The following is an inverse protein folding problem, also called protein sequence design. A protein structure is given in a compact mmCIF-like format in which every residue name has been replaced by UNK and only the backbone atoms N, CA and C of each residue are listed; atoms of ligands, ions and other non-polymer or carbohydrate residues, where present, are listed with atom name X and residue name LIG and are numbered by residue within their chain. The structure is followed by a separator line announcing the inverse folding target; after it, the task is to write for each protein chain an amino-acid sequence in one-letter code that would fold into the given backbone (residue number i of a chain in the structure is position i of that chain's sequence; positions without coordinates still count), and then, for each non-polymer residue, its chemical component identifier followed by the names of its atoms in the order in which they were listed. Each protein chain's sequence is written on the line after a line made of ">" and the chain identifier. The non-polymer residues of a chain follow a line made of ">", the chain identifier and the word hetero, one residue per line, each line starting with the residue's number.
data_IF_187751902228
#
_entry.id   IF_187751902228
#
_cell.length_a   1.000
_cell.length_b   1.000
_cell.length_c   1.000
_cell.angle_alpha   90.00
_cell.angle_beta   90.00
_cell.angle_gamma   90.00
#
_symmetry.space_group_name_H-M   'P 1'
#
loop_
_entity.id
_entity.type
_entity.pdbx_description
1 polymer ?
#
# COMPACT_ATOMS: atom_id res chain seq x y z
N UNK A 1 64.80 27.45 -60.67
CA UNK A 1 66.26 26.33 -59.92
C UNK A 1 65.25 26.93 -58.45
N UNK A 2 65.07 26.44 -57.29
CA UNK A 2 65.33 25.19 -56.51
C UNK A 2 66.03 25.82 -55.27
N UNK A 3 66.18 25.80 -54.25
CA UNK A 3 65.52 25.39 -53.36
C UNK A 3 65.46 25.29 -52.03
N UNK A 4 64.74 25.67 -50.43
CA UNK A 4 64.96 26.09 -49.15
C UNK A 4 66.53 25.09 -48.71
N UNK A 5 66.52 25.34 -47.47
CA UNK A 5 67.24 24.77 -46.76
C UNK A 5 67.86 25.30 -45.52
N UNK A 6 66.94 25.86 -44.23
CA UNK A 6 67.27 26.43 -43.25
C UNK A 6 67.36 25.34 -41.87
N UNK A 7 68.71 25.04 -42.09
CA UNK A 7 68.96 24.03 -40.63
C UNK A 7 69.05 24.48 -39.57
N UNK A 8 68.15 23.86 -38.59
CA UNK A 8 68.57 24.69 -37.06
C UNK A 8 68.48 23.53 -36.29
N UNK A 9 69.21 23.27 -35.17
CA UNK A 9 69.75 22.04 -34.23
C UNK A 9 69.62 20.77 -33.54
N UNK A 10 70.11 19.70 -33.54
CA UNK A 10 69.89 18.80 -32.64
C UNK A 10 70.02 18.81 -31.78
N UNK A 11 69.29 18.83 -30.47
CA UNK A 11 69.93 18.13 -29.31
C UNK A 11 68.65 17.20 -28.66
N UNK A 12 68.90 15.81 -27.88
CA UNK A 12 69.28 14.95 -28.08
C UNK A 12 68.06 13.90 -27.24
N UNK A 13 67.72 12.49 -26.86
CA UNK A 13 67.69 11.45 -26.72
C UNK A 13 67.55 11.63 -25.29
N UNK A 14 66.41 10.71 -24.41
CA UNK A 14 66.10 9.71 -23.62
C UNK A 14 66.29 9.97 -21.68
N UNK A 15 64.72 10.26 -21.21
CA UNK A 15 65.02 9.27 -20.40
C UNK A 15 63.80 9.13 -19.63
N UNK A 16 62.92 7.45 -19.66
CA UNK A 16 62.49 7.09 -18.50
C UNK A 16 60.83 7.75 -18.23
N UNK A 17 60.27 7.26 -18.67
CA UNK A 17 59.32 6.56 -18.39
C UNK A 17 58.80 5.44 -18.74
N UNK A 18 58.72 4.13 -17.67
CA UNK A 18 58.91 2.85 -17.94
C UNK A 18 56.97 2.88 -17.64
N UNK A 19 56.30 3.01 -18.63
CA UNK A 19 54.87 2.38 -18.68
C UNK A 19 54.64 1.65 -18.93
N UNK A 20 54.86 0.36 -17.83
CA UNK A 20 53.93 -0.68 -18.39
C UNK A 20 53.23 -1.16 -18.92
N UNK A 21 53.55 -1.38 -20.38
CA UNK A 21 52.31 -1.69 -21.53
C UNK A 21 51.51 -2.41 -21.47
N UNK A 22 51.80 -3.45 -20.48
CA UNK A 22 51.47 -4.78 -20.81
C UNK A 22 49.85 -5.69 -19.70
N UNK A 23 49.36 -5.00 -18.94
CA UNK A 23 48.13 -5.42 -18.07
C UNK A 23 46.58 -4.89 -18.58
N UNK A 24 46.99 -3.40 -18.20
CA UNK A 24 45.75 -3.25 -18.53
C UNK A 24 44.71 -2.85 -20.19
N UNK A 25 45.86 -3.10 -21.18
CA UNK A 25 45.41 -3.29 -22.96
C UNK A 25 45.49 -4.61 -23.24
N UNK A 26 46.07 -5.28 -22.37
CA UNK A 26 45.74 -6.96 -22.83
C UNK A 26 44.41 -7.26 -22.05
N UNK A 27 44.28 -6.91 -20.56
CA UNK A 27 43.18 -6.88 -19.98
C UNK A 27 41.72 -6.74 -20.85
N UNK A 28 41.83 -5.70 -21.53
CA UNK A 28 40.61 -4.75 -22.44
C UNK A 28 40.17 -5.41 -23.36
N UNK A 29 41.37 -6.04 -24.03
CA UNK A 29 41.39 -6.60 -25.90
C UNK A 29 40.89 -7.93 -25.31
N UNK A 30 40.96 -8.94 -24.01
CA UNK A 30 40.24 -10.19 -24.00
C UNK A 30 39.13 -9.98 -23.49
N UNK A 31 38.33 -8.59 -22.43
CA UNK A 31 36.90 -8.85 -22.13
C UNK A 31 36.25 -7.91 -23.43
N UNK A 32 36.98 -7.17 -24.49
CA UNK A 32 36.12 -7.03 -25.90
C UNK A 32 35.76 -7.84 -26.66
N UNK A 33 36.76 -9.71 -26.81
CA UNK A 33 36.52 -10.47 -27.21
C UNK A 33 35.03 -11.15 -26.74
N UNK A 34 35.01 -11.18 -25.32
CA UNK A 34 33.88 -11.40 -24.51
C UNK A 34 32.75 -11.30 -24.77
N UNK A 35 32.75 -9.87 -25.60
CA UNK A 35 31.44 -9.09 -25.50
C UNK A 35 31.07 -8.87 -26.84
N UNK A 36 31.94 -9.40 -27.73
CA UNK A 36 32.06 -10.03 -29.05
C UNK A 36 31.47 -11.20 -29.88
N UNK A 37 31.85 -11.89 -28.77
CA UNK A 37 31.16 -13.81 -28.52
C UNK A 37 29.92 -13.92 -28.55
N UNK A 38 29.04 -14.24 -29.57
CA UNK A 38 28.12 -14.91 -29.79
C UNK A 38 27.30 -15.15 -27.91
N UNK A 39 27.95 -16.05 -27.52
CA UNK A 39 27.85 -16.31 -26.61
C UNK A 39 27.27 -15.19 -25.22
N UNK A 40 28.25 -14.18 -25.09
CA UNK A 40 28.13 -13.29 -24.24
C UNK A 40 26.80 -12.10 -24.48
N UNK A 41 25.92 -12.28 -25.99
CA UNK A 41 25.15 -11.48 -26.25
C UNK A 41 23.95 -12.24 -25.65
N UNK A 42 23.38 -13.60 -26.19
CA UNK A 42 22.95 -14.56 -25.22
C UNK A 42 22.79 -14.53 -23.87
N UNK A 43 23.66 -14.67 -23.37
CA UNK A 43 23.31 -14.37 -21.59
C UNK A 43 23.04 -13.15 -21.13
N UNK A 44 23.55 -12.19 -21.70
CA UNK A 44 22.48 -10.62 -21.54
C UNK A 44 21.68 -10.39 -21.89
N UNK A 45 21.16 -11.02 -23.07
CA UNK A 45 19.46 -11.35 -23.36
C UNK A 45 18.96 -12.20 -22.40
N UNK A 46 19.53 -12.81 -22.20
CA UNK A 46 18.86 -14.28 -21.13
C UNK A 46 18.54 -13.28 -19.38
N UNK A 47 19.50 -13.02 -19.01
CA UNK A 47 19.51 -12.21 -17.87
C UNK A 47 18.49 -10.79 -18.01
N UNK A 48 18.74 -10.11 -19.02
CA UNK A 48 16.97 -8.65 -19.06
C UNK A 48 16.25 -9.28 -19.39
N UNK A 49 15.75 -10.23 -19.76
CA UNK A 49 14.78 -10.82 -20.44
C UNK A 49 13.67 -11.98 -18.65
N UNK A 50 14.78 -12.01 -18.28
CA UNK A 50 14.21 -12.70 -17.26
C UNK A 50 13.63 -11.85 -15.76
N UNK A 51 14.99 -10.64 -15.66
CA UNK A 51 14.57 -9.55 -14.97
C UNK A 51 12.92 -8.81 -15.45
N UNK A 52 12.83 -8.81 -16.48
CA UNK A 52 11.68 -7.91 -17.00
C UNK A 52 10.66 -8.94 -16.97
N UNK A 53 10.42 -10.03 -16.94
CA UNK A 53 9.44 -11.05 -16.68
C UNK A 53 9.19 -11.13 -15.54
N UNK A 54 10.46 -10.78 -14.30
CA UNK A 54 10.04 -11.43 -12.46
C UNK A 54 9.56 -9.80 -12.37
N UNK A 55 9.90 -8.76 -12.85
CA UNK A 55 8.93 -7.41 -12.55
C UNK A 55 7.91 -7.33 -13.03
N UNK A 56 7.53 -7.92 -14.26
CA UNK A 56 5.86 -8.00 -14.61
C UNK A 56 4.97 -8.51 -13.91
N UNK A 57 5.36 -10.46 -13.51
CA UNK A 57 4.99 -11.30 -12.88
C UNK A 57 4.45 -10.31 -11.34
N UNK A 58 5.59 -9.77 -10.29
CA UNK A 58 5.76 -9.33 -9.08
C UNK A 58 4.58 -7.83 -9.34
N UNK A 59 4.66 -7.31 -10.47
CA UNK A 59 3.25 -5.98 -10.18
C UNK A 59 2.12 -6.45 -10.31
N UNK A 60 2.15 -7.73 -11.19
CA UNK A 60 0.65 -8.86 -11.51
C UNK A 60 0.07 -9.15 -9.84
N UNK A 61 1.08 -9.96 -9.26
CA UNK A 61 0.94 -10.56 -8.11
C UNK A 61 0.45 -9.71 -6.99
N UNK A 62 1.68 -8.41 -6.71
CA UNK A 62 0.59 -7.55 -6.10
C UNK A 62 0.04 -7.08 -5.75
N UNK A 63 -0.63 -6.81 -7.38
CA UNK A 63 -1.92 -6.14 -7.59
C UNK A 63 -2.98 -7.29 -7.25
N UNK A 64 -2.68 -8.13 -7.11
CA UNK A 64 -3.62 -9.60 -7.17
C UNK A 64 -4.11 -9.66 -5.36
N UNK A 65 -2.95 -9.67 -4.78
CA UNK A 65 -3.06 -9.67 -3.24
C UNK A 65 -3.48 -8.29 -2.56
N UNK A 66 -2.90 -7.23 -3.34
CA UNK A 66 -4.04 -6.18 -3.03
C UNK A 66 -5.51 -6.06 -3.08
N UNK A 67 -5.52 -7.03 -4.51
CA UNK A 67 -7.09 -7.36 -4.80
C UNK A 67 -7.79 -7.72 -3.38
N UNK A 68 -7.14 -8.84 -3.40
CA UNK A 68 -7.78 -9.78 -2.51
C UNK A 68 -8.01 -9.38 -0.86
N UNK A 69 -6.99 -8.43 -0.45
CA UNK A 69 -6.86 -7.94 0.69
C UNK A 69 -7.89 -7.25 0.30
N UNK A 70 -8.47 -6.09 -0.34
CA UNK A 70 -9.88 -4.94 -0.30
C UNK A 70 -10.78 -6.20 -0.31
N UNK A 71 -11.32 -7.47 -0.96
CA UNK A 71 -12.59 -8.07 -1.00
C UNK A 71 -12.68 -8.65 0.74
N UNK A 72 -11.49 -9.28 0.70
CA UNK A 72 -11.42 -9.95 2.34
C UNK A 72 -12.45 -8.66 3.41
N UNK A 73 -11.20 -7.03 3.32
CA UNK A 73 -11.70 -6.07 3.93
C UNK A 73 -13.18 -5.72 3.78
N UNK A 74 -13.73 -5.99 2.41
CA UNK A 74 -15.33 -5.57 1.87
C UNK A 74 -16.23 -6.41 2.47
N UNK A 75 -15.56 -7.82 2.70
CA UNK A 75 -16.31 -9.26 3.82
C UNK A 75 -16.63 -8.95 4.99
N UNK A 76 -15.84 -8.59 5.39
CA UNK A 76 -15.51 -8.10 6.77
C UNK A 76 -16.66 -7.15 7.27
N UNK A 77 -16.51 -6.08 6.61
CA UNK A 77 -17.10 -4.74 6.55
C UNK A 77 -18.70 -5.04 6.79
N UNK A 78 -19.09 -5.81 5.76
CA UNK A 78 -20.33 -6.56 5.24
C UNK A 78 -20.93 -7.88 6.62
N UNK A 79 -19.93 -8.59 6.82
CA UNK A 79 -20.36 -9.42 8.00
C UNK A 79 -20.09 -8.71 9.67
N UNK A 80 -19.95 -7.19 9.80
CA UNK A 80 -20.30 -6.37 10.59
C UNK A 80 -21.46 -5.16 10.66
N UNK A 81 -21.51 -4.67 9.07
CA UNK A 81 -22.40 -4.08 9.11
C UNK A 81 -24.02 -4.95 8.92
N UNK A 82 -24.22 -6.20 8.54
CA UNK A 82 -25.14 -6.77 7.98
C UNK A 82 -26.16 -6.71 9.20
N UNK A 83 -26.48 -5.96 9.63
CA UNK A 83 -27.50 -5.81 11.05
C UNK A 83 -28.40 -4.72 10.49
N UNK A 84 -28.38 -3.87 9.28
CA UNK A 84 -28.75 -2.47 8.95
C UNK A 84 -29.37 -2.81 7.09
N UNK A 85 -30.00 -3.71 7.18
CA UNK A 85 -30.75 -3.75 5.57
C UNK A 85 -31.92 -2.94 5.64
N UNK A 86 -31.89 -1.44 5.75
CA UNK A 86 -32.86 -0.98 5.97
C UNK A 86 -32.71 0.24 4.74
N UNK A 87 -31.39 0.34 4.39
CA UNK A 87 -31.11 1.77 3.50
C UNK A 87 -30.82 1.83 1.87
N UNK A 88 -31.92 1.45 1.05
CA UNK A 88 -31.10 1.12 -0.77
C UNK A 88 -30.18 1.90 -1.11
N UNK A 89 -29.62 3.02 -0.33
CA UNK A 89 -28.74 3.82 -1.14
C UNK A 89 -26.97 3.56 -0.88
N UNK A 90 -27.05 2.59 0.40
CA UNK A 90 -25.70 2.09 0.75
C UNK A 90 -25.51 0.96 0.25
N UNK A 91 -26.25 0.11 -0.36
CA UNK A 91 -26.41 -1.44 -1.48
C UNK A 91 -25.71 -0.44 -2.83
N UNK A 92 -26.12 0.64 -3.17
CA UNK A 92 -25.59 1.24 -4.42
C UNK A 92 -24.38 1.63 -4.35
N UNK A 93 -23.65 2.54 -3.27
CA UNK A 93 -22.41 2.81 -3.19
C UNK A 93 -21.59 1.42 -3.51
N UNK A 94 -22.22 0.57 -2.85
CA UNK A 94 -21.25 -0.48 -2.18
C UNK A 94 -21.33 -1.86 -3.79
N UNK A 95 -22.31 -1.68 -5.08
CA UNK A 95 -22.13 -2.25 -5.83
C UNK A 95 -21.27 -1.26 -7.14
N UNK A 96 -21.07 -0.30 -6.73
CA UNK A 96 -20.25 0.99 -7.42
C UNK A 96 -19.06 0.89 -7.39
N UNK A 97 -18.64 0.98 -6.25
CA UNK A 97 -17.55 0.33 -5.70
C UNK A 97 -16.63 -1.06 -6.13
N UNK A 98 -17.65 -2.12 -6.11
CA UNK A 98 -17.67 -3.54 -6.73
C UNK A 98 -17.24 -3.27 -8.27
N UNK A 99 -17.82 -3.03 -8.85
CA UNK A 99 -17.75 -2.51 -10.34
C UNK A 99 -16.66 -2.09 -10.73
N UNK A 100 -15.92 -0.44 -9.64
CA UNK A 100 -14.83 0.23 -10.37
C UNK A 100 -13.76 -0.61 -10.23
N UNK A 101 -13.67 -1.82 -8.90
CA UNK A 101 -12.62 -2.80 -8.57
C UNK A 101 -12.50 -3.63 -9.73
N UNK A 102 -13.64 -4.31 -10.31
CA UNK A 102 -13.52 -5.26 -11.31
C UNK A 102 -13.04 -4.59 -12.37
N UNK A 103 -13.74 -3.43 -13.11
CA UNK A 103 -13.00 -2.53 -14.02
C UNK A 103 -11.23 -2.35 -13.60
N UNK A 104 -10.81 -1.60 -12.31
CA UNK A 104 -9.34 -1.78 -11.80
C UNK A 104 -8.57 -3.04 -12.44
N UNK A 105 -9.59 -4.04 -12.35
CA UNK A 105 -8.95 -5.76 -12.73
C UNK A 105 -8.78 -6.13 -14.03
N UNK A 106 -9.79 -5.63 -14.41
CA UNK A 106 -9.92 -5.56 -16.10
C UNK A 106 -8.84 -4.80 -16.85
N UNK A 107 -8.87 -3.60 -16.38
CA UNK A 107 -7.86 -2.71 -17.20
C UNK A 107 -6.47 -2.80 -17.32
N UNK A 108 -5.95 -4.11 -16.41
CA UNK A 108 -4.60 -4.68 -16.13
C UNK A 108 -3.31 -4.73 -17.65
N UNK A 109 -4.41 -4.58 -18.68
CA UNK A 109 -4.05 -4.31 -20.21
C UNK A 109 -3.08 -2.68 -20.28
N UNK A 110 -3.92 -1.91 -19.59
CA UNK A 110 -3.35 -0.81 -20.24
C UNK A 110 -2.82 0.18 -18.34
N UNK A 111 -1.91 -0.47 -17.83
CA UNK A 111 -1.41 -0.88 -16.49
C UNK A 111 0.16 0.51 -17.00
N UNK A 112 0.34 0.58 -18.06
CA UNK A 112 2.45 1.23 -18.16
C UNK A 112 1.41 2.79 -17.90
N UNK A 113 0.25 3.15 -18.75
CA UNK A 113 -0.05 4.89 -18.96
C UNK A 113 -0.95 4.92 -17.47
N UNK A 114 -1.69 4.26 -17.27
CA UNK A 114 -3.15 4.56 -16.09
C UNK A 114 -2.45 3.91 -14.40
N UNK A 115 -0.93 3.43 -14.44
CA UNK A 115 -0.41 3.02 -13.02
C UNK A 115 -1.03 3.91 -11.71
N UNK A 116 -0.37 5.36 -11.73
CA UNK A 116 -0.84 6.32 -11.02
C UNK A 116 -2.14 6.60 -10.63
N UNK A 117 -3.04 6.19 -11.25
CA UNK A 117 -4.43 7.17 -11.18
C UNK A 117 -5.44 5.39 -10.39
N UNK A 118 -4.44 4.06 -10.79
CA UNK A 118 -5.08 3.25 -9.83
C UNK A 118 -4.56 3.36 -8.30
N UNK A 119 -3.42 3.27 -8.08
CA UNK A 119 -3.20 3.74 -6.91
C UNK A 119 -3.83 4.77 -5.78
N UNK A 120 -4.07 6.05 -6.64
CA UNK A 120 -5.59 7.53 -6.10
C UNK A 120 -6.89 6.30 -5.74
N UNK A 121 -7.25 5.68 -7.05
CA UNK A 121 -8.71 4.75 -6.31
C UNK A 121 -8.53 3.78 -5.56
N UNK A 122 -7.09 3.56 -5.10
CA UNK A 122 -7.29 2.22 -4.64
C UNK A 122 -7.25 3.10 -3.18
N UNK A 123 -6.42 4.57 -2.82
CA UNK A 123 -6.78 5.19 -1.42
C UNK A 123 -7.69 5.95 -1.24
N UNK A 124 -8.44 5.69 -1.98
CA UNK A 124 -10.02 6.79 -2.20
C UNK A 124 -11.18 5.62 -1.86
N UNK A 125 -10.83 4.25 -2.22
CA UNK A 125 -11.89 3.49 -1.45
C UNK A 125 -11.52 3.31 0.09
N UNK A 126 -10.13 3.11 0.52
CA UNK A 126 -10.04 3.28 1.97
C UNK A 126 -10.76 4.15 2.70
N UNK A 127 -10.66 5.67 2.40
CA UNK A 127 -11.18 6.70 1.98
C UNK A 127 -12.66 6.45 2.56
N UNK A 128 -13.58 6.50 1.44
CA UNK A 128 -14.92 5.81 1.33
C UNK A 128 -15.33 4.60 2.68
N UNK A 129 -14.82 3.38 2.84
CA UNK A 129 -15.20 2.69 3.51
C UNK A 129 -15.28 3.45 5.22
N UNK A 130 -14.02 4.07 5.24
CA UNK A 130 -13.93 4.73 6.52
C UNK A 130 -14.82 5.34 7.21
N UNK A 131 -15.53 6.57 6.51
CA UNK A 131 -16.20 7.53 5.96
C UNK A 131 -17.79 6.50 6.15
N UNK A 132 -17.93 5.86 5.33
CA UNK A 132 -19.11 4.35 6.02
C UNK A 132 -19.13 4.00 7.30
N UNK A 133 -17.93 3.25 7.56
CA UNK A 133 -17.45 2.25 9.18
C UNK A 133 -17.88 3.98 10.29
N UNK A 134 -17.30 4.75 10.19
CA UNK A 134 -17.57 5.95 11.35
C UNK A 134 -18.90 6.49 10.89
N UNK A 135 -19.52 6.38 9.81
CA UNK A 135 -21.08 7.03 9.62
C UNK A 135 -22.02 5.85 10.39
N UNK A 136 -21.52 4.25 10.24
CA UNK A 136 -22.00 3.17 10.90
C UNK A 136 -22.02 2.88 12.34
N UNK A 137 -20.80 3.09 12.62
CA UNK A 137 -20.52 3.25 14.30
C UNK A 137 -21.21 4.54 14.79
N UNK A 138 -21.46 5.70 14.19
CA UNK A 138 -22.47 6.57 15.00
C UNK A 138 -23.62 6.39 15.29
N UNK A 139 -24.33 5.47 13.95
CA UNK A 139 -25.88 4.93 14.59
C UNK A 139 -26.30 4.09 15.36
N UNK A 140 -24.88 3.36 15.43
CA UNK A 140 -24.88 2.41 16.58
C UNK A 140 -24.09 2.70 18.09
N UNK A 141 -23.83 4.16 18.35
CA UNK A 141 -23.39 4.27 19.19
C UNK A 141 -24.89 5.35 20.19
N UNK A 142 -25.44 5.29 19.24
CA UNK A 142 -27.05 6.53 19.69
C UNK A 142 -27.80 4.94 20.82
N UNK A 143 -27.82 4.03 20.31
CA UNK A 143 -28.76 2.98 20.75
C UNK A 143 -28.02 2.60 22.54
N UNK A 144 -26.53 2.52 22.33
CA UNK A 144 -25.82 2.08 23.57
C UNK A 144 -26.02 3.39 24.20
N UNK A 145 -25.62 4.42 24.03
CA UNK A 145 -25.82 5.76 25.08
C UNK A 145 -27.40 5.87 25.78
N UNK A 146 -28.36 5.05 24.90
CA UNK A 146 -29.74 5.55 25.52
C UNK A 146 -29.74 4.41 26.65
N UNK A 147 -29.49 2.92 26.40
CA UNK A 147 -29.14 2.10 27.60
C UNK A 147 -28.65 2.45 28.38
N UNK A 148 -27.40 3.24 28.43
CA UNK A 148 -26.57 3.75 29.88
C UNK A 148 -27.34 4.62 30.00
N UNK A 149 -28.12 5.29 30.13
CA UNK A 149 -28.95 6.21 30.76
C UNK A 149 -30.25 5.49 31.37
N UNK A 150 -30.57 4.71 30.66
CA UNK A 150 -31.77 3.99 31.28
C UNK A 150 -31.03 3.17 32.39
N UNK A 151 -30.28 2.56 32.08
CA UNK A 151 -29.74 1.51 33.43
C UNK A 151 -29.15 2.89 34.52
N UNK A 152 -28.61 3.84 33.94
CA UNK A 152 -28.13 5.24 35.17
C UNK A 152 -29.51 5.56 36.56
N UNK A 153 -30.71 5.49 35.05
CA UNK A 153 -31.88 5.94 35.95
C UNK A 153 -32.16 4.59 36.76
N UNK A 154 -32.33 3.56 36.02
CA UNK A 154 -32.74 2.64 37.15
C UNK A 154 -31.95 2.26 38.73
N UNK A 155 -30.36 2.45 38.28
CA UNK A 155 -29.14 2.64 39.68
C UNK A 155 -29.99 3.64 40.61
N UNK A 156 -30.91 5.06 40.04
CA UNK A 156 -31.07 6.28 40.99
C UNK A 156 -32.35 5.55 41.73
N UNK A 157 -33.23 5.11 41.02
CA UNK A 157 -34.22 4.90 41.82
C UNK A 157 -34.46 3.78 43.00
N UNK A 158 -33.52 2.52 42.16
CA UNK A 158 -33.20 1.05 43.12
C UNK A 158 -32.73 2.44 44.70
N UNK A 159 -31.50 3.10 44.15
CA UNK A 159 -31.01 3.83 45.66
C UNK A 159 -31.99 4.41 46.33
N UNK A 160 -32.72 5.23 46.19
CA UNK A 160 -33.85 5.98 46.61
C UNK A 160 -34.86 4.87 47.41
N UNK A 161 -35.02 3.71 46.56
CA UNK A 161 -36.10 3.02 47.16
C UNK A 161 -35.32 2.31 48.48
N UNK A 162 -33.71 1.60 48.71
CA UNK A 162 -32.99 1.58 49.76
C UNK A 162 -33.04 2.45 50.59
N UNK A 163 -32.71 3.45 50.27
CA UNK A 163 -32.98 4.72 51.39
C UNK A 163 -34.57 4.92 52.15
N UNK A 164 -35.57 5.01 51.11
CA UNK A 164 -36.96 4.72 52.12
C UNK A 164 -37.25 3.58 52.95
N UNK A 165 -36.81 2.51 52.56
CA UNK A 165 -36.90 1.35 52.90
C UNK A 165 -36.29 1.26 54.59
N UNK A 166 -35.13 1.92 54.42
CA UNK A 166 -34.06 2.67 55.36
C UNK A 166 -34.90 3.00 56.67
N UNK A 167 -35.79 4.30 55.98
CA UNK A 167 -36.01 5.12 56.96
C UNK A 167 -37.67 4.83 57.61
N UNK A 168 -38.40 3.81 56.77
CA UNK A 168 -39.28 3.23 57.29
C UNK A 168 -38.92 2.26 58.26
N UNK A 169 -38.15 1.24 58.16
CA UNK A 169 -37.34 0.30 59.33
C UNK A 169 -37.26 1.80 60.60
N UNK A 170 -36.23 2.63 60.82
CA UNK A 170 -35.89 3.57 61.45
C UNK A 170 -36.79 4.01 61.91
N UNK A 171 -38.35 4.51 61.19
CA UNK A 171 -39.16 5.14 61.86
C UNK A 171 -39.85 3.82 62.63
N UNK A 172 -40.30 2.55 62.20
CA UNK A 172 -40.87 1.39 62.53
C UNK A 172 -40.30 1.50 64.17
N UNK A 173 -38.93 0.84 64.04
CA UNK A 173 -38.00 0.70 65.16
C UNK A 173 -38.20 2.04 65.93
N UNK A 174 -38.14 3.15 65.90
CA UNK A 174 -38.26 4.24 66.90
C UNK A 174 -39.67 4.50 67.31
N UNK A 175 -40.59 3.74 66.81
CA UNK A 175 -42.13 3.76 67.43
C UNK A 175 -42.72 2.38 68.17
N UNK A 176 -41.58 1.87 68.77
CA UNK A 176 -42.07 0.41 69.05
C UNK A 176 -40.98 0.87 70.58
N UNK A 177 -40.24 1.68 70.88
CA UNK A 177 -39.95 1.81 72.28
C UNK A 177 -40.23 2.70 72.65
#
# INVERSE_FOLDING_TARGET
>A
MTRTDVQTPLLPSDRTHHATPNLATTARHKTKHYLTSKTGHYSVLALVSDGEKAQETLGILSLVFSCLFMVELLASVWAFGWAYFGTWFHCFDAFVILAGFVIDVLLKGVLEEIGSLVIVLRLWRVFKIIEELSAGAEEQMEPLQERLEDVEKENAELKKQIEQLRARHHSRDANLV
#
